data_IF_410026377555
#
_entry.id   IF_410026377555
#
_cell.length_a   1.000
_cell.length_b   1.000
_cell.length_c   1.000
_cell.angle_alpha   90.00
_cell.angle_beta   90.00
_cell.angle_gamma   90.00
#
_symmetry.space_group_name_H-M   'P 1'
#
loop_
_entity.id
_entity.type
_entity.pdbx_description
1 polymer ?
#
# COMPACT_ATOMS: atom_id res chain seq x y z
N UNK A 1 -26.20 13.86 13.49
CA UNK A 1 -25.21 14.76 14.38
C UNK A 1 -24.70 14.95 13.40
N UNK A 2 -24.58 16.53 13.24
CA UNK A 2 -23.29 16.95 12.20
C UNK A 2 -21.63 17.02 13.07
N UNK A 3 -20.99 16.47 13.26
CA UNK A 3 -19.77 16.96 14.07
C UNK A 3 -18.73 17.91 13.67
N UNK A 4 -18.99 19.02 14.40
CA UNK A 4 -18.35 19.94 13.92
C UNK A 4 -16.89 19.83 14.16
N UNK A 5 -15.68 19.78 13.61
CA UNK A 5 -14.48 19.93 13.27
C UNK A 5 -13.76 21.13 13.86
N UNK A 6 -13.36 21.31 15.59
CA UNK A 6 -13.21 22.58 15.89
C UNK A 6 -11.39 22.49 15.32
N UNK A 7 -11.25 23.29 14.32
CA UNK A 7 -9.95 23.94 14.05
C UNK A 7 -8.63 25.11 14.78
N UNK A 8 -9.30 24.48 16.23
CA UNK A 8 -8.41 25.36 17.18
C UNK A 8 -6.59 25.53 16.84
N UNK A 9 -6.33 26.81 16.71
CA UNK A 9 -5.10 27.22 16.29
C UNK A 9 -4.41 27.43 18.20
N UNK A 10 -4.88 26.94 18.82
CA UNK A 10 -4.33 27.54 19.93
C UNK A 10 -3.88 26.10 20.44
N UNK A 11 -2.30 26.13 20.26
CA UNK A 11 -1.16 24.86 21.17
C UNK A 11 -1.88 24.85 22.11
N UNK A 12 -2.34 23.94 22.49
CA UNK A 12 -2.55 22.69 23.94
C UNK A 12 -2.08 22.85 25.25
N UNK A 13 -1.99 23.59 26.12
CA UNK A 13 -1.36 23.59 27.23
C UNK A 13 -0.58 22.33 28.23
N UNK A 14 -0.81 21.39 27.53
CA UNK A 14 -0.09 19.99 27.97
C UNK A 14 0.10 19.42 26.43
N UNK A 15 0.73 19.04 26.14
CA UNK A 15 1.34 18.40 24.97
C UNK A 15 2.06 16.82 25.68
N UNK A 16 1.30 15.36 25.33
CA UNK A 16 1.55 14.23 25.96
C UNK A 16 2.91 13.86 25.15
N UNK A 17 3.12 13.81 24.14
CA UNK A 17 4.04 13.44 23.08
C UNK A 17 4.55 14.12 22.26
N UNK A 18 5.87 14.61 21.58
CA UNK A 18 6.50 15.09 20.51
C UNK A 18 7.21 14.18 20.18
N UNK A 19 6.46 13.72 18.47
CA UNK A 19 7.19 13.13 17.23
C UNK A 19 7.39 13.41 16.00
N UNK A 20 8.32 12.91 15.01
CA UNK A 20 8.99 13.41 13.86
C UNK A 20 7.61 13.47 12.61
N UNK A 21 6.72 12.59 12.69
CA UNK A 21 5.85 11.51 12.13
C UNK A 21 4.83 11.52 12.71
N UNK A 22 3.48 11.89 12.53
CA UNK A 22 1.82 11.75 13.00
C UNK A 22 1.27 11.34 11.92
N UNK A 23 0.88 10.32 12.07
CA UNK A 23 -0.06 9.23 10.96
C UNK A 23 -1.22 8.90 11.39
N UNK A 24 -2.34 9.52 10.89
CA UNK A 24 -3.84 9.17 10.89
C UNK A 24 -4.46 8.36 10.21
N UNK A 25 -4.76 7.05 11.13
CA UNK A 25 -4.94 5.55 10.26
C UNK A 25 -3.84 4.63 9.84
N UNK A 26 -4.26 3.23 10.72
CA UNK A 26 -3.76 2.56 10.45
C UNK A 26 -3.78 1.30 9.14
N UNK A 27 -4.56 1.65 8.51
CA UNK A 27 -4.67 0.91 6.85
C UNK A 27 -3.23 0.54 6.61
N UNK A 28 -3.31 -0.27 5.38
CA UNK A 28 -2.56 -0.28 4.54
C UNK A 28 -1.00 0.84 4.10
N UNK A 29 -2.07 1.98 3.97
CA UNK A 29 -1.30 2.88 3.52
C UNK A 29 -0.76 3.59 4.60
N UNK A 30 -1.32 3.67 5.81
CA UNK A 30 -0.77 4.60 6.97
C UNK A 30 0.65 3.56 7.53
N UNK A 31 0.16 2.44 8.10
CA UNK A 31 1.28 1.60 8.14
C UNK A 31 2.24 1.52 7.38
N UNK A 32 2.50 1.33 6.01
CA UNK A 32 3.72 2.04 5.15
C UNK A 32 4.46 3.34 5.36
N UNK A 33 3.28 4.28 5.62
CA UNK A 33 4.12 5.40 5.59
C UNK A 33 4.77 5.38 6.74
N UNK A 34 4.49 4.53 7.66
CA UNK A 34 4.93 4.88 9.09
C UNK A 34 5.78 3.72 9.03
N UNK A 35 6.14 2.76 8.44
CA UNK A 35 7.47 2.18 7.90
C UNK A 35 8.66 2.36 7.60
N UNK A 36 7.96 3.52 6.18
CA UNK A 36 9.34 4.06 5.87
C UNK A 36 9.35 5.36 6.17
N UNK A 37 8.96 6.08 7.50
CA UNK A 37 9.38 7.22 7.91
C UNK A 37 10.10 6.89 9.10
N UNK A 38 10.26 5.47 9.64
CA UNK A 38 10.60 5.29 11.19
C UNK A 38 12.65 4.59 10.25
N UNK A 39 12.19 3.86 8.97
CA UNK A 39 13.07 3.55 8.65
C UNK A 39 14.13 4.64 7.82
N UNK A 40 13.62 5.58 7.78
CA UNK A 40 14.34 7.10 7.31
C UNK A 40 14.70 7.20 8.73
N UNK A 41 14.89 6.98 9.72
CA UNK A 41 15.11 7.11 11.28
C UNK A 41 14.12 7.98 11.93
N UNK A 42 13.20 8.70 11.28
CA UNK A 42 12.49 9.15 12.16
C UNK A 42 11.17 8.68 13.49
N UNK A 43 10.99 9.79 14.31
CA UNK A 43 10.02 8.95 15.64
C UNK A 43 8.47 9.16 15.05
N UNK A 44 7.90 7.76 15.07
CA UNK A 44 6.78 8.14 14.08
C UNK A 44 5.49 7.07 15.27
N UNK A 45 4.44 8.02 14.98
CA UNK A 45 3.41 7.82 16.35
C UNK A 45 2.42 7.43 14.87
N UNK A 46 1.56 6.74 15.23
CA UNK A 46 0.02 6.00 14.59
C UNK A 46 -0.84 5.93 15.17
N UNK A 47 -2.24 6.49 14.82
CA UNK A 47 -3.54 6.78 15.71
C UNK A 47 -4.43 6.10 15.42
N UNK A 48 -5.46 5.09 15.65
CA UNK A 48 -6.38 4.23 14.77
C UNK A 48 -7.59 4.44 15.99
N UNK A 49 -8.19 5.13 15.02
CA UNK A 49 -9.43 5.09 15.64
C UNK A 49 -10.66 3.91 16.57
N UNK A 50 -10.10 3.02 15.40
CA UNK A 50 -10.86 1.53 15.75
C UNK A 50 -9.82 0.59 16.95
N UNK A 51 -10.02 -0.05 18.71
CA UNK A 51 -9.32 -0.67 18.67
C UNK A 51 -8.71 -2.04 17.53
N UNK A 52 -8.90 -2.19 16.82
CA UNK A 52 -8.07 -3.11 15.65
C UNK A 52 -7.74 -2.53 14.52
N UNK A 53 -7.09 -2.17 13.45
CA UNK A 53 -7.37 -2.30 12.44
C UNK A 53 -8.26 -3.27 11.24
N UNK A 54 -9.06 -2.93 11.25
CA UNK A 54 -10.16 -3.49 10.72
C UNK A 54 -10.75 -3.18 9.03
N UNK A 55 -10.21 -2.12 8.29
CA UNK A 55 -10.62 -1.07 7.15
C UNK A 55 -10.58 -1.63 6.31
N UNK A 56 -10.71 -0.58 5.18
CA UNK A 56 -10.77 -1.61 3.42
C UNK A 56 -9.18 -2.44 2.94
N UNK A 57 -8.67 -2.43 3.80
CA UNK A 57 -7.57 -2.94 3.54
C UNK A 57 -7.74 -4.57 4.10
N UNK A 58 -8.25 -4.51 5.18
CA UNK A 58 -8.64 -6.03 5.91
C UNK A 58 -9.48 -6.69 5.43
N UNK A 59 -10.43 -6.04 5.07
CA UNK A 59 -11.50 -6.44 4.25
C UNK A 59 -11.54 -6.96 2.33
N UNK A 60 -10.01 -6.41 1.75
CA UNK A 60 -10.18 -6.91 0.54
C UNK A 60 -9.46 -8.63 0.84
N UNK A 61 -8.87 -8.42 -0.80
CA UNK A 61 -8.31 -9.59 -0.91
C UNK A 61 -6.53 -9.53 -0.86
N UNK A 62 -6.80 -8.54 0.11
CA UNK A 62 -4.89 -8.01 0.24
C UNK A 62 -4.08 -8.19 -1.33
N UNK A 63 -5.15 -8.36 -2.96
CA UNK A 63 -3.88 -8.38 -3.92
C UNK A 63 -3.06 -7.05 -4.41
N UNK A 64 -2.19 -6.84 -4.31
CA UNK A 64 -1.69 -5.47 -5.04
C UNK A 64 -0.93 -4.92 -6.51
N UNK A 65 -1.43 -4.71 -7.53
CA UNK A 65 -0.79 -5.04 -8.88
C UNK A 65 0.54 -3.75 -8.39
N UNK A 66 1.69 -4.81 -9.26
CA UNK A 66 2.93 -3.91 -10.00
C UNK A 66 3.37 -5.07 -10.84
N UNK A 67 4.17 -4.16 -11.29
CA UNK A 67 4.55 -4.31 -12.96
C UNK A 67 6.41 -4.57 -12.73
N UNK A 68 7.02 -5.66 -13.40
CA UNK A 68 8.35 -5.57 -13.44
C UNK A 68 8.87 -5.85 -11.81
N UNK A 69 8.48 -6.49 -10.93
CA UNK A 69 8.93 -7.05 -9.81
C UNK A 69 10.05 -8.15 -9.63
N UNK A 70 10.73 -8.19 -8.77
CA UNK A 70 11.88 -9.82 -8.92
C UNK A 70 11.00 -10.99 -8.90
N UNK A 71 9.60 -10.43 -8.10
CA UNK A 71 8.50 -11.91 -7.94
C UNK A 71 8.28 -12.37 -8.98
N UNK A 72 7.29 -11.07 -10.35
CA UNK A 72 7.22 -11.55 -11.37
C UNK A 72 8.51 -12.18 -12.11
N UNK A 73 9.84 -12.02 -12.01
CA UNK A 73 10.57 -12.34 -12.77
C UNK A 73 10.58 -13.90 -12.08
N UNK A 74 10.79 -14.38 -10.91
CA UNK A 74 11.11 -15.58 -10.71
C UNK A 74 9.82 -16.38 -10.90
N UNK A 75 8.55 -15.67 -11.25
CA UNK A 75 7.58 -16.55 -12.02
C UNK A 75 7.18 -16.36 -13.42
N UNK A 76 8.35 -16.36 -14.08
CA UNK A 76 8.43 -16.64 -15.08
C UNK A 76 7.70 -15.45 -16.09
N UNK A 77 7.48 -14.15 -15.23
CA UNK A 77 6.51 -13.50 -16.18
C UNK A 77 7.56 -12.03 -16.25
N UNK A 78 8.49 -12.34 -17.43
CA UNK A 78 9.40 -11.16 -17.23
C UNK A 78 8.99 -10.34 -18.34
N UNK A 79 7.96 -9.71 -18.86
CA UNK A 79 7.57 -9.15 -20.43
C UNK A 79 6.10 -8.51 -19.67
N UNK A 80 6.50 -7.55 -18.68
CA UNK A 80 5.52 -6.76 -18.38
C UNK A 80 6.66 -5.47 -17.28
N UNK A 81 6.02 -4.18 -17.47
CA UNK A 81 6.31 -3.01 -17.40
C UNK A 81 5.44 -1.55 -16.60
N UNK A 82 6.15 -0.61 -16.01
CA UNK A 82 5.56 0.13 -15.44
C UNK A 82 4.40 0.72 -16.47
N UNK A 83 5.10 1.08 -17.51
CA UNK A 83 4.41 1.60 -19.42
C UNK A 83 3.38 0.75 -19.20
N UNK A 84 3.65 -0.22 -19.92
CA UNK A 84 2.61 -1.15 -20.09
C UNK A 84 0.99 -1.34 -18.94
N UNK A 85 1.39 -1.27 -17.68
CA UNK A 85 0.77 -0.95 -16.68
C UNK A 85 -0.10 0.22 -16.68
N UNK A 86 0.64 1.12 -16.92
CA UNK A 86 -0.11 2.37 -16.92
C UNK A 86 -1.01 2.34 -18.11
N UNK A 87 -0.52 2.00 -19.15
CA UNK A 87 -1.52 1.76 -20.42
C UNK A 87 -2.84 0.98 -20.36
N UNK A 88 -2.93 0.03 -19.65
CA UNK A 88 -4.33 -0.85 -18.88
C UNK A 88 -4.87 -0.16 -18.33
N UNK A 89 -4.25 0.87 -16.85
CA UNK A 89 -5.23 1.40 -16.46
C UNK A 89 -5.87 2.47 -17.26
N UNK A 90 -4.89 3.12 -18.24
CA UNK A 90 -5.70 4.16 -18.96
C UNK A 90 -6.75 3.55 -20.25
N UNK A 91 -6.76 2.47 -19.93
CA UNK A 91 -7.46 1.54 -20.89
C UNK A 91 -8.65 1.35 -20.35
N UNK A 92 -8.65 0.51 -19.22
CA UNK A 92 -9.71 0.51 -18.21
C UNK A 92 -10.87 1.27 -17.75
N UNK A 93 -9.76 2.43 -17.60
CA UNK A 93 -10.84 3.71 -17.31
C UNK A 93 -11.41 4.70 -18.38
N UNK A 94 -11.01 4.06 -19.52
CA UNK A 94 -11.70 4.64 -20.80
C UNK A 94 -10.49 6.04 -20.42
N UNK A 95 -9.39 6.71 -20.03
CA UNK A 95 -9.16 7.99 -20.30
C UNK A 95 -9.38 9.16 -19.28
N UNK A 96 -10.00 8.00 -18.00
CA UNK A 96 -10.41 8.96 -17.12
C UNK A 96 -9.48 9.03 -15.62
N UNK A 97 -8.49 7.99 -15.83
CA UNK A 97 -7.64 8.22 -14.88
C UNK A 97 -6.79 9.64 -14.87
N UNK A 98 -6.48 9.85 -13.76
CA UNK A 98 -5.30 11.10 -13.55
C UNK A 98 -3.91 10.16 -14.56
N UNK A 99 -3.46 10.79 -15.12
CA UNK A 99 -2.37 9.85 -15.85
C UNK A 99 -1.06 10.33 -14.71
N UNK A 100 -0.92 11.49 -14.35
CA UNK A 100 0.10 11.39 -13.42
C UNK A 100 0.09 10.76 -12.29
N UNK A 101 -1.16 10.70 -11.73
CA UNK A 101 -1.16 9.67 -10.16
C UNK A 101 -1.18 8.18 -10.66
N UNK A 102 -1.65 7.66 -12.15
CA UNK A 102 -1.65 5.98 -12.96
C UNK A 102 0.33 6.02 -12.64
N UNK A 103 0.73 7.05 -13.39
CA UNK A 103 2.25 6.94 -13.80
C UNK A 103 2.76 6.91 -12.36
N UNK A 104 3.13 8.21 -11.16
CA UNK A 104 3.44 7.26 -10.26
C UNK A 104 3.08 6.09 -9.48
N UNK A 105 2.27 5.80 -9.34
CA UNK A 105 1.92 4.35 -8.85
C UNK A 105 2.04 3.38 -9.52
N UNK A 106 2.46 3.07 -10.76
CA UNK A 106 2.72 2.27 -11.44
C UNK A 106 4.42 2.21 -11.83
N UNK A 107 5.11 3.07 -11.71
CA UNK A 107 6.59 3.41 -11.50
C UNK A 107 6.93 2.69 -10.15
N UNK A 108 6.38 3.43 -9.00
CA UNK A 108 6.58 3.09 -7.43
C UNK A 108 6.40 2.00 -6.85
N UNK A 109 5.22 0.93 -6.87
CA UNK A 109 4.70 0.15 -6.29
C UNK A 109 5.14 -1.05 -6.28
N UNK A 110 6.58 -1.50 -7.34
CA UNK A 110 7.37 -2.25 -7.60
C UNK A 110 8.45 -2.25 -6.50
N UNK A 111 8.99 -1.45 -6.38
CA UNK A 111 10.49 -0.86 -5.58
C UNK A 111 9.63 -1.18 -4.26
N UNK A 112 8.24 -0.69 -3.81
CA UNK A 112 7.80 -0.40 -2.73
C UNK A 112 7.43 -2.14 -2.09
N UNK A 113 6.98 -2.78 -2.89
CA UNK A 113 6.52 -4.36 -2.74
C UNK A 113 8.43 -4.92 -2.61
N UNK A 114 8.95 -4.24 -3.20
CA UNK A 114 10.17 -5.32 -2.76
C UNK A 114 11.26 -4.98 -1.73
N UNK A 115 10.86 -3.55 -1.31
CA UNK A 115 11.31 -2.76 -0.05
C UNK A 115 10.55 -3.66 1.05
N UNK A 116 9.15 -3.67 0.92
CA UNK A 116 8.28 -4.29 2.34
C UNK A 116 9.04 -5.94 2.75
N UNK A 117 9.48 -6.50 1.40
CA UNK A 117 9.77 -8.09 1.42
C UNK A 117 11.32 -7.90 2.08
N UNK A 118 12.34 -6.78 1.55
CA UNK A 118 13.55 -6.63 2.43
C UNK A 118 13.30 -6.22 3.78
N UNK A 119 12.42 -5.00 3.81
CA UNK A 119 13.44 -4.78 4.97
C UNK A 119 11.74 -5.12 6.28
N UNK A 120 10.83 -5.35 5.45
CA UNK A 120 9.99 -5.73 6.52
C UNK A 120 9.49 -7.02 6.87
N UNK A 121 9.64 -8.02 6.21
CA UNK A 121 9.30 -9.10 5.89
C UNK A 121 8.69 -9.99 5.20
N UNK A 122 7.78 -9.12 4.55
CA UNK A 122 6.35 -9.54 4.07
C UNK A 122 6.86 -9.95 2.47
N UNK A 123 6.55 -11.68 2.73
CA UNK A 123 6.96 -12.86 1.73
C UNK A 123 6.10 -12.60 0.48
N UNK A 124 5.89 -12.27 -0.92
CA UNK A 124 4.82 -12.68 -1.66
C UNK A 124 5.14 -13.06 -2.36
N UNK A 125 3.39 -14.13 -3.28
CA UNK A 125 3.63 -14.37 -4.61
C UNK A 125 2.95 -13.40 -5.70
N UNK A 126 3.03 -14.33 -7.18
CA UNK A 126 2.49 -13.84 -8.00
C UNK A 126 0.95 -14.43 -8.13
N UNK A 127 0.35 -14.32 -8.26
CA UNK A 127 -0.90 -14.94 -9.01
C UNK A 127 -0.92 -15.29 -10.44
N UNK A 128 -0.68 -15.86 -10.48
CA UNK A 128 -0.88 -16.62 -12.21
C UNK A 128 -1.95 -17.51 -12.53
N UNK A 129 -2.79 -17.77 -11.79
CA UNK A 129 -4.09 -18.61 -12.10
C UNK A 129 -5.01 -17.74 -12.12
N UNK A 130 -4.99 -16.44 -12.81
CA UNK A 130 -6.38 -16.05 -13.16
C UNK A 130 -6.10 -14.29 -14.10
N UNK A 131 -6.33 -13.91 -14.94
CA UNK A 131 -5.77 -12.97 -15.41
C UNK A 131 -6.92 -11.97 -15.12
N UNK A 132 -6.70 -10.75 -14.33
CA UNK A 132 -7.73 -10.15 -13.55
C UNK A 132 -8.14 -8.68 -15.16
N UNK A 133 -9.14 -8.62 -15.15
CA UNK A 133 -10.26 -8.00 -15.73
C UNK A 133 -9.15 -6.31 -16.09
N UNK A 134 -8.79 -6.28 -17.42
CA UNK A 134 -8.05 -5.05 -17.80
C UNK A 134 -6.19 -5.15 -17.87
N UNK A 135 -5.86 -5.98 -16.88
CA UNK A 135 -4.91 -6.28 -17.03
C UNK A 135 -4.28 -7.08 -18.26
N UNK A 136 -2.90 -6.87 -18.61
CA UNK A 136 -2.46 -7.79 -19.94
C UNK A 136 -1.48 -8.57 -19.41
N UNK A 137 -1.29 -8.59 -18.70
CA UNK A 137 0.06 -9.38 -17.77
C UNK A 137 -0.65 -10.25 -15.98
N UNK A 138 -0.26 -10.84 -15.81
CA UNK A 138 -0.13 -11.38 -14.43
C UNK A 138 0.61 -10.42 -13.25
N UNK A 139 -0.05 -9.46 -12.55
CA UNK A 139 1.03 -8.64 -11.90
C UNK A 139 0.26 -8.19 -10.32
N UNK A 140 -1.05 -9.11 -9.94
CA UNK A 140 -1.35 -9.19 -8.72
C UNK A 140 -0.32 -9.73 -7.68
N UNK A 141 0.12 -9.35 -6.86
CA UNK A 141 1.23 -9.77 -5.43
C UNK A 141 0.01 -9.69 -4.56
N UNK A 142 0.16 -11.32 -3.70
CA UNK A 142 -0.05 -10.99 -2.59
C UNK A 142 0.79 -11.54 -1.56
N UNK A 143 0.25 -11.47 -0.38
CA UNK A 143 0.70 -12.58 1.00
C UNK A 143 0.17 -13.86 0.80
N UNK A 144 1.39 -14.82 1.35
CA UNK A 144 0.58 -16.47 1.06
C UNK A 144 -0.68 -16.97 0.99
N UNK A 145 -1.00 -16.76 2.15
CA UNK A 145 -2.92 -16.23 2.76
C UNK A 145 -4.03 -16.20 1.50
N UNK A 146 -3.31 -15.02 0.95
CA UNK A 146 -4.10 -14.43 -0.46
C UNK A 146 -5.68 -13.57 0.77
N UNK A 147 -5.51 -13.03 1.83
CA UNK A 147 -6.13 -12.11 2.52
C UNK A 147 -5.53 -10.72 2.32
N UNK A 148 -6.57 -9.89 2.93
CA UNK A 148 -6.64 -8.75 3.04
C UNK A 148 -5.99 -8.55 4.50
N UNK A 149 -6.78 -9.73 5.52
CA UNK A 149 -6.70 -10.15 6.94
C UNK A 149 -4.87 -10.15 7.44
N UNK A 150 -4.53 -10.73 6.40
CA UNK A 150 -2.85 -11.75 6.88
C UNK A 150 -2.10 -10.33 6.02
N UNK A 151 -2.30 -9.83 5.21
CA UNK A 151 -1.97 -8.44 4.56
C UNK A 151 -1.58 -7.63 6.10
N UNK A 152 -2.72 -7.43 6.41
CA UNK A 152 -3.18 -6.35 7.67
C UNK A 152 -1.86 -6.83 9.13
N UNK A 153 -2.20 -8.43 8.85
CA UNK A 153 -1.84 -8.62 10.39
C UNK A 153 0.20 -8.66 10.06
N UNK A 154 0.36 -8.99 9.10
CA UNK A 154 2.25 -8.95 8.80
C UNK A 154 2.16 -7.42 8.80
N UNK A 155 1.91 -6.59 7.84
CA UNK A 155 1.99 -5.17 7.65
C UNK A 155 1.89 -4.59 9.70
N UNK A 156 1.50 -4.98 10.51
CA UNK A 156 1.44 -4.33 11.68
C UNK A 156 2.43 -5.08 12.87
N UNK A 157 3.00 -6.39 12.32
CA UNK A 157 3.99 -7.31 12.97
C UNK A 157 5.64 -6.84 12.80
N UNK A 158 5.28 -5.47 11.23
CA UNK A 158 6.56 -5.13 10.80
C UNK A 158 7.60 -4.26 11.67
#
# INVERSE_FOLDING_TARGET
MTSTIDLSREVPERIDAEVDVAVIGAGAAGIVCALRAADGGAEVAVFERDPSPAGSTSMSSGFIPAAGTRFQRAANIADDSAGLFEADIQAKSHGRSDPRLARLATRSIAAALEWLDDEAGLEWIVLDDFLYPGHSRHRMHAVPERTGEALMSRLLAA
#
